data_IF_265878801542
#
_entry.id   IF_265878801542
#
_cell.length_a   1.000
_cell.length_b   1.000
_cell.length_c   1.000
_cell.angle_alpha   90.00
_cell.angle_beta   90.00
_cell.angle_gamma   90.00
#
_symmetry.space_group_name_H-M   'P 1'
#
loop_
_entity.id
_entity.type
_entity.pdbx_description
1 polymer ?
#
# COMPACT_ATOMS: atom_id res chain seq x y z
N UNK A 1 16.11 -11.36 1.00
CA UNK A 1 16.69 -10.02 1.92
C UNK A 1 16.19 -8.95 3.06
N UNK A 2 14.69 -8.96 2.52
CA UNK A 2 14.17 -7.98 3.06
C UNK A 2 14.66 -6.66 3.31
N UNK A 3 15.39 -6.18 2.46
CA UNK A 3 16.67 -4.90 2.31
C UNK A 3 17.76 -4.79 3.57
N UNK A 4 17.89 -6.53 3.83
CA UNK A 4 18.80 -6.70 5.17
C UNK A 4 20.03 -7.57 4.30
N UNK A 5 21.39 -7.64 4.48
CA UNK A 5 21.83 -8.65 3.48
C UNK A 5 22.17 -9.29 4.49
N UNK A 6 21.82 -9.94 5.83
CA UNK A 6 22.36 -10.79 6.71
C UNK A 6 20.97 -11.63 7.16
N UNK A 7 20.26 -11.01 6.56
CA UNK A 7 18.89 -11.97 6.27
C UNK A 7 18.39 -12.53 4.95
N UNK A 8 19.53 -12.43 4.39
CA UNK A 8 19.51 -13.13 3.09
C UNK A 8 18.98 -14.70 2.75
N UNK A 9 18.59 -14.99 2.14
CA UNK A 9 17.84 -16.40 2.23
C UNK A 9 17.65 -17.04 0.65
N UNK A 10 17.88 -18.00 0.18
CA UNK A 10 16.87 -18.61 -0.62
C UNK A 10 15.80 -19.45 -0.69
N UNK A 11 14.28 -18.56 -0.64
CA UNK A 11 12.74 -19.07 -0.48
C UNK A 11 12.87 -20.51 -1.15
N UNK A 12 12.07 -21.76 -0.97
CA UNK A 12 11.80 -22.97 -1.13
C UNK A 12 10.87 -23.36 -1.72
N UNK A 13 9.44 -22.06 -1.34
CA UNK A 13 8.66 -21.99 -1.95
C UNK A 13 7.93 -20.43 -2.73
N UNK A 14 7.15 -19.79 -3.52
CA UNK A 14 6.56 -19.09 -3.76
C UNK A 14 5.45 -18.28 -2.78
N UNK A 15 6.06 -17.15 -2.14
CA UNK A 15 4.47 -17.14 -1.37
C UNK A 15 3.09 -17.15 -1.96
N UNK A 16 2.09 -17.56 -1.19
CA UNK A 16 0.71 -17.96 -1.52
C UNK A 16 0.27 -16.88 -3.05
N UNK A 17 0.34 -15.82 -2.83
CA UNK A 17 0.11 -14.50 -3.38
C UNK A 17 0.67 -14.90 -5.18
N UNK A 18 1.94 -14.56 -4.58
CA UNK A 18 2.92 -15.10 -6.19
C UNK A 18 2.39 -15.97 -6.63
N UNK A 19 1.96 -17.08 -6.24
CA UNK A 19 1.68 -18.91 -6.57
C UNK A 19 0.02 -18.49 -7.24
N UNK A 20 -0.62 -17.97 -6.65
CA UNK A 20 -1.75 -17.60 -7.28
C UNK A 20 -2.00 -16.81 -8.61
N UNK A 21 -0.90 -15.79 -8.71
CA UNK A 21 -0.72 -14.73 -9.69
C UNK A 21 -0.20 -15.17 -10.76
N UNK A 22 0.91 -16.74 -10.24
CA UNK A 22 1.45 -17.34 -11.51
C UNK A 22 0.86 -18.46 -12.38
N UNK A 23 -0.38 -18.69 -11.57
CA UNK A 23 -1.08 -19.93 -12.06
C UNK A 23 -2.85 -19.05 -12.52
N UNK A 24 -2.71 -17.89 -12.37
CA UNK A 24 -3.54 -16.92 -13.28
C UNK A 24 -2.72 -16.87 -14.60
N UNK A 25 -1.48 -16.79 -14.88
CA UNK A 25 -0.93 -16.50 -16.28
C UNK A 25 0.47 -15.26 -15.98
N UNK A 26 0.55 -14.74 -15.07
CA UNK A 26 1.25 -13.88 -14.46
C UNK A 26 2.56 -14.00 -15.00
N UNK A 27 3.56 -13.06 -14.65
CA UNK A 27 5.49 -13.60 -14.93
C UNK A 27 5.83 -12.98 -14.17
N UNK A 28 6.72 -13.44 -13.09
CA UNK A 28 7.37 -12.36 -12.52
C UNK A 28 8.72 -12.11 -12.70
N UNK A 29 9.32 -10.87 -13.07
CA UNK A 29 10.29 -10.28 -13.53
C UNK A 29 11.56 -10.07 -12.93
N UNK A 30 11.15 -9.94 -11.61
CA UNK A 30 12.07 -9.35 -10.28
C UNK A 30 12.10 -9.33 -9.10
N UNK A 31 12.83 -8.74 -8.28
CA UNK A 31 12.16 -8.21 -6.86
C UNK A 31 12.74 -6.55 -6.83
N UNK A 32 12.06 -6.26 -5.95
CA UNK A 32 12.44 -4.63 -5.99
C UNK A 32 12.71 -4.53 -4.54
N UNK A 33 13.64 -2.92 -4.92
CA UNK A 33 14.28 -2.65 -3.22
C UNK A 33 13.03 -2.07 -2.24
N UNK A 34 13.18 -1.91 -1.31
CA UNK A 34 12.34 -1.94 -0.12
C UNK A 34 12.79 -0.95 0.92
N UNK A 35 12.26 -0.48 1.68
CA UNK A 35 12.82 0.16 3.25
C UNK A 35 13.00 -1.52 4.41
N UNK A 36 14.29 -1.34 4.50
CA UNK A 36 14.44 -2.64 5.19
C UNK A 36 13.44 -3.23 6.41
N UNK A 37 13.01 -4.12 6.05
CA UNK A 37 11.79 -5.07 7.25
C UNK A 37 11.09 -4.58 6.86
N UNK A 38 10.48 -3.95 5.57
CA UNK A 38 9.55 -2.88 5.42
C UNK A 38 8.80 -2.15 6.76
N UNK A 39 9.93 -1.07 7.22
CA UNK A 39 9.61 -0.34 8.49
C UNK A 39 9.85 1.00 7.62
N UNK A 40 9.20 1.97 7.63
CA UNK A 40 9.44 3.06 6.96
C UNK A 40 8.29 3.59 5.66
N UNK A 41 8.26 4.93 5.91
CA UNK A 41 7.37 5.74 4.27
C UNK A 41 7.61 5.99 3.96
N UNK A 42 9.08 6.09 3.65
CA UNK A 42 9.37 7.55 2.39
C UNK A 42 10.80 6.64 1.73
N UNK A 43 11.21 5.39 1.67
CA UNK A 43 11.86 4.72 0.42
C UNK A 43 13.54 5.13 0.82
N UNK A 44 13.64 5.29 1.69
CA UNK A 44 15.50 5.93 1.86
C UNK A 44 15.94 4.91 3.28
N UNK A 45 15.62 3.65 3.06
CA UNK A 45 15.78 2.97 4.02
C UNK A 45 16.12 1.36 4.17
N UNK A 46 17.15 1.50 2.87
CA UNK A 46 18.05 0.18 2.04
C UNK A 46 19.28 0.65 2.32
N UNK A 47 20.00 -0.61 2.53
CA UNK A 47 21.62 -0.55 2.54
C UNK A 47 22.20 -0.42 0.70
N UNK A 48 21.02 -0.88 0.03
CA UNK A 48 21.02 -0.87 -1.63
C UNK A 48 20.91 0.40 -2.23
N UNK A 49 20.47 1.18 -1.48
CA UNK A 49 20.42 2.55 -2.32
C UNK A 49 19.02 3.06 -1.61
N UNK A 50 19.05 4.68 -1.99
CA UNK A 50 17.80 5.24 -1.91
C UNK A 50 16.55 5.15 -3.50
N UNK A 51 15.11 4.58 -3.54
CA UNK A 51 14.46 4.64 -4.08
C UNK A 51 13.91 6.12 -5.03
N UNK A 52 14.33 6.20 -5.92
CA UNK A 52 13.80 8.02 -6.43
C UNK A 52 12.61 7.62 -6.85
N UNK A 53 11.94 9.10 -6.59
CA UNK A 53 10.70 9.05 -6.99
C UNK A 53 10.70 9.15 -8.62
N UNK A 54 9.62 8.42 -9.52
CA UNK A 54 9.70 8.71 -10.97
C UNK A 54 9.30 9.65 -11.62
N UNK A 55 8.46 10.35 -10.96
CA UNK A 55 7.97 11.70 -11.51
C UNK A 55 9.25 12.72 -11.22
N UNK A 56 10.07 13.13 -9.90
CA UNK A 56 10.31 13.94 -9.87
C UNK A 56 11.85 13.05 -8.84
N UNK A 57 12.92 12.77 -9.01
CA UNK A 57 13.96 11.96 -8.72
C UNK A 57 14.47 12.95 -7.08
N UNK A 58 14.24 14.59 -7.26
CA UNK A 58 14.63 15.14 -6.08
C UNK A 58 13.90 14.70 -4.87
N UNK A 59 12.57 14.51 -4.96
CA UNK A 59 11.26 13.70 -4.51
C UNK A 59 11.92 12.34 -3.76
N UNK A 60 11.04 11.78 -2.67
CA UNK A 60 10.89 10.58 -1.96
C UNK A 60 10.09 9.84 -2.78
N UNK A 61 10.64 8.36 -3.16
CA UNK A 61 9.53 7.81 -4.12
C UNK A 61 8.51 7.36 -2.96
N UNK A 62 8.69 7.52 -1.78
CA UNK A 62 7.81 6.53 -0.41
C UNK A 62 7.76 5.42 -0.36
N UNK A 63 7.54 4.89 0.62
CA UNK A 63 7.81 3.48 1.23
C UNK A 63 6.77 2.58 2.19
N UNK A 64 7.47 1.51 2.77
CA UNK A 64 8.25 0.68 2.55
C UNK A 64 8.18 0.42 1.24
N UNK A 65 7.45 -0.09 0.17
CA UNK A 65 7.36 -0.57 -0.97
C UNK A 65 7.90 0.39 -2.30
N UNK A 66 8.71 0.72 -2.01
CA UNK A 66 9.35 1.80 -2.72
C UNK A 66 9.80 1.78 -4.21
N UNK A 67 10.83 0.41 -4.69
CA UNK A 67 10.87 -0.04 -5.85
C UNK A 67 9.65 -0.55 -6.46
N UNK A 68 8.83 -1.14 -5.80
CA UNK A 68 7.54 -1.95 -6.28
C UNK A 68 6.77 -0.73 -6.94
N UNK A 69 6.56 0.70 -6.30
CA UNK A 69 5.90 1.72 -6.96
C UNK A 69 6.56 2.08 -8.25
N UNK A 70 7.91 2.40 -7.75
CA UNK A 70 8.33 3.32 -9.28
C UNK A 70 8.90 2.45 -10.13
N UNK A 71 8.83 1.02 -10.02
CA UNK A 71 9.13 -0.15 -11.33
C UNK A 71 7.26 0.35 -12.36
N UNK A 72 6.08 -0.02 -11.43
CA UNK A 72 5.19 0.32 -12.18
C UNK A 72 5.23 1.44 -13.21
N UNK A 73 5.49 2.45 -12.00
CA UNK A 73 5.50 3.89 -12.91
C UNK A 73 6.02 4.33 -13.64
N UNK A 74 7.31 3.65 -13.95
CA UNK A 74 8.31 3.64 -15.22
C UNK A 74 7.79 2.77 -16.26
N UNK A 75 6.93 1.96 -15.94
CA UNK A 75 6.91 1.06 -16.98
C UNK A 75 7.47 -0.23 -17.13
N UNK A 76 8.24 -0.90 -16.26
CA UNK A 76 9.29 -1.53 -16.31
C UNK A 76 8.13 -2.83 -15.58
N UNK A 77 6.95 -2.97 -15.58
CA UNK A 77 6.25 -3.84 -15.31
C UNK A 77 4.71 -3.50 -14.89
N UNK A 78 3.87 -4.68 -15.52
CA UNK A 78 2.56 -4.10 -15.81
C UNK A 78 1.94 -3.86 -14.33
N UNK A 79 1.96 -4.60 -13.40
CA UNK A 79 1.52 -4.32 -11.88
C UNK A 79 2.79 -4.97 -11.03
N UNK A 80 3.60 -4.23 -9.87
CA UNK A 80 3.93 -5.30 -9.29
C UNK A 80 3.38 -5.44 -7.67
N UNK A 81 4.16 -5.96 -6.91
CA UNK A 81 3.34 -6.59 -5.26
C UNK A 81 4.26 -5.88 -4.36
N UNK A 82 3.82 -5.43 -2.77
CA UNK A 82 4.52 -4.97 -1.99
C UNK A 82 3.29 -5.32 -0.60
N UNK A 83 3.58 -4.62 0.35
CA UNK A 83 2.88 -4.54 1.18
C UNK A 83 2.16 -3.29 2.07
N UNK A 84 1.52 -3.53 3.45
CA UNK A 84 1.56 -1.86 3.67
C UNK A 84 0.22 -2.60 5.01
N UNK A 85 1.43 -2.97 6.11
CA UNK A 85 0.90 -2.87 7.50
C UNK A 85 0.31 -1.15 8.21
N UNK A 86 0.73 -0.53 7.73
CA UNK A 86 0.82 1.30 7.94
C UNK A 86 0.75 2.65 7.03
N UNK A 87 0.61 2.03 6.11
CA UNK A 87 0.59 2.84 4.83
C UNK A 87 1.64 2.77 3.39
N UNK A 88 2.27 1.36 3.79
CA UNK A 88 3.83 1.20 2.76
C UNK A 88 3.02 0.66 1.38
N UNK A 89 1.73 0.14 1.18
CA UNK A 89 1.54 0.12 -0.29
C UNK A 89 0.43 1.49 -0.95
N UNK A 90 0.07 2.54 -0.09
CA UNK A 90 -0.93 3.62 -0.47
C UNK A 90 -0.10 4.66 -0.44
N UNK A 91 1.27 4.61 0.12
CA UNK A 91 2.14 6.19 0.02
C UNK A 91 2.97 5.84 -0.90
N UNK A 92 3.82 4.67 -1.36
CA UNK A 92 4.29 5.14 -2.68
C UNK A 92 3.65 5.29 -3.94
N UNK A 93 2.48 4.61 -3.37
CA UNK A 93 1.29 4.52 -5.10
C UNK A 93 1.04 5.97 -4.96
N UNK A 94 0.69 6.62 -4.20
CA UNK A 94 0.11 8.37 -3.93
C UNK A 94 1.33 8.91 -4.17
N UNK A 95 2.60 8.82 -4.20
CA UNK A 95 3.96 9.79 -4.59
C UNK A 95 4.29 9.35 -6.03
N UNK A 96 3.99 8.39 -6.68
CA UNK A 96 3.87 7.63 -8.19
C UNK A 96 2.81 7.82 -8.78
N UNK A 97 1.88 8.45 -8.58
CA UNK A 97 0.43 8.76 -9.53
C UNK A 97 -0.10 7.46 -10.03
N UNK A 98 -0.01 6.37 -8.96
CA UNK A 98 -0.35 4.65 -9.04
C UNK A 98 -1.94 4.77 -7.99
N UNK A 99 -2.46 3.66 -8.53
CA UNK A 99 -3.21 3.10 -7.84
C UNK A 99 -2.71 2.28 -6.85
N UNK A 100 -2.80 2.40 -5.60
CA UNK A 100 -1.96 1.55 -4.25
C UNK A 100 -3.32 1.11 -3.80
N UNK A 101 -3.79 -0.50 -4.33
CA UNK A 101 -4.89 -1.38 -3.73
C UNK A 101 -4.50 -2.08 -2.72
N UNK A 102 -4.71 -1.89 -1.68
CA UNK A 102 -4.83 -2.41 -0.36
C UNK A 102 -5.62 -3.14 0.16
N UNK A 103 -5.98 -4.53 0.34
CA UNK A 103 -7.17 -5.13 0.47
C UNK A 103 -7.43 -5.20 1.81
N UNK A 104 -9.09 -5.62 2.41
CA UNK A 104 -8.98 -5.98 3.56
C UNK A 104 -7.96 -6.83 3.97
N UNK A 105 -8.00 -6.82 5.36
CA UNK A 105 -6.49 -7.94 6.20
C UNK A 105 -6.98 -9.39 6.05
N UNK A 106 -6.33 -10.02 5.67
CA UNK A 106 -6.61 -11.21 5.73
C UNK A 106 -7.96 -11.85 3.69
N UNK A 107 -7.98 -10.46 3.14
CA UNK A 107 -8.46 -11.15 1.93
C UNK A 107 -7.53 -11.75 1.17
N UNK A 108 -6.15 -11.27 1.29
CA UNK A 108 -4.69 -11.99 0.13
C UNK A 108 -3.95 -13.21 1.47
N UNK A 109 -3.91 -13.77 1.04
CA UNK A 109 -2.90 -14.67 1.98
C UNK A 109 -1.34 -13.87 2.27
N UNK A 110 -0.57 -13.97 2.93
CA UNK A 110 0.26 -13.70 3.62
C UNK A 110 1.39 -14.63 4.11
N UNK A 111 1.22 -15.99 3.43
CA UNK A 111 1.86 -16.92 3.62
C UNK A 111 3.02 -16.92 2.59
N UNK A 112 4.41 -16.83 3.43
CA UNK A 112 5.58 -16.51 2.39
C UNK A 112 6.18 -15.57 2.56
N UNK A 113 5.40 -14.20 2.77
CA UNK A 113 5.47 -13.28 3.14
C UNK A 113 6.77 -12.63 4.64
N UNK A 114 7.84 -12.04 4.80
CA UNK A 114 8.35 -11.59 5.21
C UNK A 114 7.70 -10.70 6.39
N UNK A 115 7.06 -10.96 7.67
CA UNK A 115 6.17 -9.83 8.22
C UNK A 115 6.88 -8.82 8.86
N UNK A 116 5.90 -7.62 9.14
CA UNK A 116 6.75 -6.15 9.48
C UNK A 116 5.68 -6.83 11.26
N UNK A 117 4.71 -6.57 10.57
CA UNK A 117 3.60 -6.95 12.05
C UNK A 117 2.63 -7.80 11.49
N UNK A 118 2.41 -9.20 11.62
CA UNK A 118 2.17 -10.45 11.12
C UNK A 118 0.64 -10.00 10.81
N UNK A 119 0.08 -9.48 12.56
CA UNK A 119 -1.25 -9.25 12.46
C UNK A 119 -2.38 -7.75 11.39
N UNK A 120 -1.34 -7.10 10.92
CA UNK A 120 -1.67 -6.20 10.29
C UNK A 120 -1.06 -6.19 9.13
N UNK A 121 -0.24 -6.95 8.77
CA UNK A 121 0.32 -7.32 7.26
C UNK A 121 -0.26 -7.17 6.13
N UNK A 122 -0.75 -6.19 4.94
CA UNK A 122 -1.55 -6.81 4.03
C UNK A 122 -0.88 -7.19 2.83
N UNK A 123 -0.90 -8.13 1.59
CA UNK A 123 -0.25 -7.84 0.39
C UNK A 123 -0.75 -6.66 -0.60
N UNK A 124 -0.10 -6.06 -0.88
CA UNK A 124 -1.05 -4.98 -1.96
C UNK A 124 -0.51 -4.74 -3.49
N UNK A 125 -1.10 -4.20 -4.03
CA UNK A 125 -1.16 -4.25 -5.49
C UNK A 125 -0.79 -3.01 -5.88
N UNK A 126 0.65 -2.31 -6.58
CA UNK A 126 0.99 -1.20 -7.45
C UNK A 126 0.20 -1.37 -9.26
N UNK A 127 -0.58 -0.81 -9.06
CA UNK A 127 -1.43 -0.90 -10.89
C UNK A 127 -1.39 0.70 -11.62
N UNK A 128 -1.18 0.99 -12.98
CA UNK A 128 -1.85 2.19 -13.35
C UNK A 128 -3.24 2.41 -13.53
N UNK A 129 -3.83 1.64 -13.49
CA UNK A 129 -5.43 1.58 -13.23
C UNK A 129 -6.18 1.03 -12.22
N UNK A 130 -7.23 1.48 -12.20
CA UNK A 130 -8.57 0.54 -11.12
C UNK A 130 -8.60 -1.11 -11.60
N UNK A 131 -8.60 -1.48 -12.84
CA UNK A 131 -9.27 -2.69 -13.26
C UNK A 131 -8.14 -3.27 -13.85
N UNK A 132 -7.01 -2.78 -13.94
CA UNK A 132 -5.24 -4.08 -13.58
C UNK A 132 -5.23 -4.26 -12.28
N UNK A 133 -5.69 -3.28 -11.12
CA UNK A 133 -5.90 -3.80 -10.20
C UNK A 133 -6.80 -4.74 -9.26
N UNK A 134 -7.94 -4.59 -10.18
CA UNK A 134 -9.00 -5.04 -9.58
C UNK A 134 -8.70 -6.80 -10.51
N UNK A 135 -8.21 -7.00 -11.44
CA UNK A 135 -7.90 -7.94 -12.08
C UNK A 135 -6.66 -8.97 -11.03
N UNK A 136 -5.81 -8.21 -10.87
CA UNK A 136 -5.04 -8.95 -9.68
C UNK A 136 -5.59 -8.69 -8.48
N UNK A 137 -6.55 -8.41 -7.88
CA UNK A 137 -7.07 -8.80 -6.85
C UNK A 137 -8.17 -10.09 -6.87
N UNK A 138 -8.65 -10.05 -8.34
CA UNK A 138 -9.38 -11.41 -8.35
C UNK A 138 -8.66 -12.67 -8.38
N UNK A 139 -7.24 -12.26 -8.55
CA UNK A 139 -6.78 -13.95 -8.75
C UNK A 139 -5.46 -13.75 -8.01
N UNK A 140 -5.80 -12.67 -6.50
CA UNK A 140 -4.62 -13.01 -5.14
C UNK A 140 -5.61 -13.51 -4.49
N UNK A 141 -6.95 -12.77 -4.21
CA UNK A 141 -8.36 -12.84 -3.51
C UNK A 141 -7.98 -14.37 -2.65
N UNK A 142 -8.62 -14.41 -1.92
CA UNK A 142 -9.50 -16.22 -1.25
C UNK A 142 -8.94 -16.21 0.11
N UNK A 143 -9.61 -17.45 0.97
CA UNK A 143 -8.98 -18.01 1.73
C UNK A 143 -7.89 -19.22 1.31
N UNK A 144 -7.07 -18.72 2.85
CA UNK A 144 -6.05 -19.67 2.56
C UNK A 144 -5.94 -20.29 3.83
N UNK A 145 -6.23 -21.74 3.93
CA UNK A 145 -6.36 -22.67 5.14
C UNK A 145 -4.96 -22.88 5.91
N UNK A 146 -3.75 -22.24 5.01
CA UNK A 146 -2.23 -22.74 5.80
C UNK A 146 -1.86 -21.01 6.30
N UNK A 147 -2.75 -19.64 6.09
CA UNK A 147 -2.23 -18.94 6.89
C UNK A 147 -3.60 -18.24 7.99
N UNK A 148 -2.78 -18.14 8.77
CA UNK A 148 -3.98 -17.95 10.28
C UNK A 148 -4.43 -16.81 10.20
N UNK A 149 -4.06 -15.73 9.58
CA UNK A 149 -4.81 -14.57 9.42
C UNK A 149 -5.57 -14.36 7.89
N UNK A 150 -5.94 -15.66 7.06
CA UNK A 150 -6.67 -15.68 6.14
C UNK A 150 -8.15 -15.51 6.96
N UNK A 151 -8.70 -15.00 5.98
CA UNK A 151 -10.26 -14.59 6.10
C UNK A 151 -11.50 -14.52 5.08
N UNK A 152 -12.57 -15.37 4.66
CA UNK A 152 -13.06 -15.53 3.39
C UNK A 152 -14.20 -14.01 4.02
N UNK A 153 -14.33 -13.66 2.72
CA UNK A 153 -14.98 -12.21 2.69
C UNK A 153 -15.80 -12.68 1.37
N UNK A 154 -16.85 -11.72 1.49
CA UNK A 154 -17.57 -11.82 0.02
C UNK A 154 -17.93 -10.48 -0.57
N UNK A 155 -17.74 -11.13 -1.97
CA UNK A 155 -17.45 -10.23 -3.05
C UNK A 155 -18.31 -8.43 -2.68
N UNK A 156 -17.48 -7.83 -2.54
CA UNK A 156 -18.21 -6.13 -2.23
C UNK A 156 -19.58 -5.75 -3.35
N UNK A 157 -20.53 -5.30 -3.02
CA UNK A 157 -21.18 -4.55 -4.26
C UNK A 157 -20.57 -3.33 -4.36
N UNK A 158 -20.76 -2.75 -5.46
CA UNK A 158 -20.76 -1.23 -6.01
C UNK A 158 -21.21 -0.93 -5.39
N UNK A 159 -20.77 0.16 -4.60
CA UNK A 159 -21.86 1.10 -4.04
C UNK A 159 -21.15 2.55 -3.87
N UNK A 160 -21.92 3.51 -4.07
CA UNK A 160 -21.29 4.88 -3.37
C UNK A 160 -21.74 4.95 -1.88
N UNK A 161 -20.81 5.41 -1.26
CA UNK A 161 -20.90 5.73 0.56
C UNK A 161 -21.94 7.01 0.17
N UNK A 162 -22.95 6.72 1.58
CA UNK A 162 -23.98 8.26 1.57
C UNK A 162 -22.95 9.16 2.07
N UNK A 163 -22.05 8.63 3.21
CA UNK A 163 -21.44 9.28 4.35
C UNK A 163 -19.53 9.14 4.01
N UNK A 164 -19.11 10.26 4.08
CA UNK A 164 -17.31 9.96 4.39
C UNK A 164 -17.13 10.84 5.92
N UNK A 165 -16.10 9.84 6.59
CA UNK A 165 -15.99 10.81 7.73
C UNK A 165 -14.19 11.56 7.71
N UNK A 166 -14.54 12.47 7.46
CA UNK A 166 -13.00 13.05 7.96
C UNK A 166 -12.31 13.54 9.20
N UNK A 167 -11.25 13.90 9.41
CA UNK A 167 -10.93 14.50 11.14
C UNK A 167 -11.10 15.68 11.20
N UNK A 168 -12.21 15.77 12.07
CA UNK A 168 -12.58 17.27 12.86
C UNK A 168 -11.16 18.41 12.68
N UNK A 169 -9.73 17.84 13.76
CA UNK A 169 -8.64 19.00 13.26
C UNK A 169 -7.92 18.90 12.05
N UNK A 170 -8.35 18.86 11.44
CA UNK A 170 -8.28 18.85 9.57
C UNK A 170 -7.24 18.16 9.17
N UNK A 171 -6.16 18.30 8.21
CA UNK A 171 -5.10 18.19 8.05
C UNK A 171 -3.80 18.66 7.79
N UNK A 172 -2.79 18.52 8.35
CA UNK A 172 -1.38 19.51 8.25
C UNK A 172 -0.58 19.48 6.85
N UNK A 173 -0.40 20.37 6.32
CA UNK A 173 0.55 20.42 5.05
C UNK A 173 1.74 21.19 5.85
N UNK A 174 2.73 20.44 4.93
CA UNK A 174 4.18 21.10 5.28
C UNK A 174 4.64 21.07 4.03
N UNK A 175 6.22 21.86 4.00
CA UNK A 175 6.58 21.84 2.78
C UNK A 175 6.38 22.74 2.12
N UNK A 176 7.33 23.04 0.96
CA UNK A 176 7.58 23.59 -0.24
C UNK A 176 6.31 23.75 -1.04
N UNK A 177 5.49 23.09 -1.05
CA UNK A 177 4.10 22.89 -2.10
C UNK A 177 2.56 22.74 -0.98
N UNK A 178 2.95 23.00 0.29
CA UNK A 178 2.00 22.91 1.49
C UNK A 178 0.43 23.86 0.61
N UNK A 179 0.57 24.68 -0.10
CA UNK A 179 -0.46 25.39 -0.09
C UNK A 179 -1.30 24.99 -1.17
N UNK A 180 -0.42 24.11 -2.25
CA UNK A 180 -0.90 23.71 -3.00
C UNK A 180 -1.67 22.28 -2.79
N UNK A 181 -0.76 21.58 -1.89
CA UNK A 181 -1.67 20.39 -1.04
C UNK A 181 -3.00 20.63 -0.44
N UNK A 182 -2.74 22.27 -0.03
CA UNK A 182 -4.03 22.03 0.65
C UNK A 182 -5.23 22.58 0.05
N UNK A 183 -5.01 23.18 -1.39
CA UNK A 183 -5.75 24.46 -2.41
C UNK A 183 -6.79 23.00 -2.95
N UNK A 184 -5.79 21.28 -3.31
CA UNK A 184 -5.82 20.31 -3.75
C UNK A 184 -6.69 19.75 -2.82
N UNK A 185 -6.65 19.30 -1.49
CA UNK A 185 -7.63 18.99 -0.41
C UNK A 185 -8.84 19.56 -0.36
N UNK A 186 -9.29 20.95 -0.42
CA UNK A 186 -10.57 21.56 -0.55
C UNK A 186 -11.25 21.50 -1.46
N UNK A 187 -10.18 20.78 -2.51
CA UNK A 187 -10.72 20.57 -4.36
C UNK A 187 -11.70 19.20 -4.16
N UNK A 188 -10.72 18.32 -3.90
CA UNK A 188 -11.34 17.08 -3.14
C UNK A 188 -12.34 16.94 -2.54
N UNK A 189 -12.66 17.61 -1.55
CA UNK A 189 -13.75 17.48 0.16
C UNK A 189 -14.60 18.21 -0.97
N UNK A 190 -14.92 19.32 -1.89
CA UNK A 190 -16.14 19.61 -2.70
C UNK A 190 -16.49 18.57 -3.51
N UNK A 191 -15.47 17.71 -4.47
CA UNK A 191 -15.84 17.06 -5.53
C UNK A 191 -16.75 15.81 -4.45
N UNK A 192 -16.62 15.51 -3.24
CA UNK A 192 -17.31 14.66 -2.64
C UNK A 192 -18.33 14.59 -2.29
N UNK A 193 -18.70 16.50 -1.76
CA UNK A 193 -20.14 16.67 -1.76
C UNK A 193 -20.61 16.61 -3.07
N UNK A 194 -20.17 17.49 -4.13
CA UNK A 194 -20.80 18.04 -5.34
C UNK A 194 -21.44 16.00 -5.71
N UNK A 195 -20.94 14.96 -5.65
CA UNK A 195 -21.11 13.58 -5.75
C UNK A 195 -22.22 13.61 -4.83
N UNK A 196 -23.37 14.32 -3.76
CA UNK A 196 -23.93 14.09 -3.02
C UNK A 196 -24.05 13.51 -1.58
N UNK A 197 -22.69 13.14 -1.41
CA UNK A 197 -21.85 12.67 -0.36
C UNK A 197 -21.85 13.17 0.85
N UNK A 198 -22.56 13.08 2.05
CA UNK A 198 -22.39 14.08 3.17
C UNK A 198 -21.03 13.68 3.90
N UNK A 199 -20.23 14.61 3.96
CA UNK A 199 -18.77 15.03 4.80
C UNK A 199 -19.68 15.49 6.05
N UNK A 200 -18.81 14.50 7.20
CA UNK A 200 -18.73 14.60 8.35
C UNK A 200 -17.50 14.22 9.22
N UNK A 201 -17.29 15.61 10.39
CA UNK A 201 -16.14 15.68 10.97
C UNK A 201 -16.00 14.97 12.07
N UNK A 202 -15.09 14.14 12.70
CA UNK A 202 -15.45 13.11 13.27
C UNK A 202 -13.87 13.09 14.52
N UNK A 203 -13.44 13.24 15.54
CA UNK A 203 -12.74 13.43 16.45
C UNK A 203 -11.87 11.87 15.56
N UNK A 204 -10.45 12.23 15.30
CA UNK A 204 -9.56 11.25 15.57
C UNK A 204 -8.63 10.80 16.17
N UNK A 205 -8.94 11.35 17.26
CA UNK A 205 -7.30 11.34 18.30
C UNK A 205 -7.23 9.47 18.63
N UNK A 206 -8.78 8.74 18.36
CA UNK A 206 -8.68 7.58 18.93
C UNK A 206 -7.87 6.41 18.22
N UNK A 207 -8.08 7.29 16.71
CA UNK A 207 -7.07 6.88 15.46
C UNK A 207 -5.62 6.72 15.22
N UNK A 208 -5.18 7.84 16.13
CA UNK A 208 -4.12 8.32 15.99
C UNK A 208 -3.17 7.52 17.48
N UNK A 209 -4.43 7.54 18.39
CA UNK A 209 -3.41 6.66 19.57
C UNK A 209 -3.57 5.23 18.88
N UNK A 210 -4.23 4.55 18.29
CA UNK A 210 -3.95 3.19 17.93
C UNK A 210 -2.86 3.66 16.98
N UNK A 211 -2.88 4.23 16.46
CA UNK A 211 -1.54 4.38 15.29
C UNK A 211 0.11 4.18 16.17
N UNK A 212 -0.27 5.34 17.36
CA UNK A 212 1.31 5.02 17.91
C UNK A 212 1.22 3.85 18.57
N UNK A 213 0.44 3.01 19.08
CA UNK A 213 1.36 1.91 19.48
C UNK A 213 1.90 0.74 18.70
N UNK A 214 1.78 1.01 16.95
CA UNK A 214 2.40 0.76 16.43
C UNK A 214 4.25 0.73 16.14
N UNK A 215 4.24 2.27 16.70
CA UNK A 215 5.51 2.46 16.89
C UNK A 215 6.45 3.01 18.25
N UNK A 216 5.24 3.10 19.40
CA UNK A 216 5.73 3.72 20.24
C UNK A 216 5.63 2.40 21.46
N UNK A 217 5.30 1.30 21.55
CA UNK A 217 4.43 0.00 21.86
C UNK A 217 5.74 -0.67 22.61
N UNK A 218 5.79 -1.34 23.21
CA UNK A 218 6.70 -2.24 23.65
C UNK A 218 7.22 -3.43 22.76
#
# INVERSE_FOLDING_TARGET
>A
TAACPDYAYDPKEDAAVVKKLIEAGAFPVGKTNLDQFATGLVGTRSPYGEVKNALDPELISGGSSSGSAVSVALGMAAFSLGTDTAGSGRVPAALNCLVGYKPSLGAWSTKGVVPACASLDCVTVFANSLEDAEEVNLAARGVDEECCWSREYKEPLPKLPKKICLAKDGVTFYGPYADIYKAKWEQAKKRIEDMGITVEYIDYTMFSKAASILYDGP
#
